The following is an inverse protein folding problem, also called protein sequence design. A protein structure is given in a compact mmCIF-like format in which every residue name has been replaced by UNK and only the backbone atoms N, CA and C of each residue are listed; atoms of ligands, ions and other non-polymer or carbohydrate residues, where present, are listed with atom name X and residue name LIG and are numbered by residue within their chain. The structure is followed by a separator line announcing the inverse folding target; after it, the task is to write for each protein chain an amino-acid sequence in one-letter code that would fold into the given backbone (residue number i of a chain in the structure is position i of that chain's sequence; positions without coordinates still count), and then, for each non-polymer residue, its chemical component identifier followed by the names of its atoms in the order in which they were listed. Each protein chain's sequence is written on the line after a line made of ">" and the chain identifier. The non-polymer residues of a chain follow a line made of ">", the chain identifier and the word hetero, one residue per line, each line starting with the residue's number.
data_IF_812887851991
#
_entry.id   IF_812887851991
#
_cell.length_a   1.000
_cell.length_b   1.000
_cell.length_c   1.000
_cell.angle_alpha   90.00
_cell.angle_beta   90.00
_cell.angle_gamma   90.00
#
_symmetry.space_group_name_H-M   'P 1'
#
loop_
_entity.id
_entity.type
_entity.pdbx_description
1 polymer ?
#
# COMPACT_ATOMS: atom_id res chain seq x y z
N UNK A 1 6.69 -0.48 0.46
CA UNK A 1 5.20 0.00 1.43
C UNK A 1 5.06 1.50 1.86
N UNK A 2 3.94 1.99 2.14
CA UNK A 2 2.92 3.09 1.93
C UNK A 2 2.05 2.86 2.88
N UNK A 3 2.09 4.07 4.06
CA UNK A 3 1.25 4.06 4.98
C UNK A 3 0.67 5.53 5.05
N UNK A 4 -0.98 5.65 5.16
CA UNK A 4 -2.07 6.51 5.21
C UNK A 4 -2.93 6.76 6.91
N UNK A 5 -2.42 7.57 7.22
CA UNK A 5 -3.51 8.04 8.55
C UNK A 5 -4.26 9.23 8.28
N UNK A 6 -5.31 8.94 8.54
CA UNK A 6 -6.73 9.59 7.93
C UNK A 6 -7.38 10.03 9.15
N UNK A 7 -8.57 10.82 8.78
CA UNK A 7 -9.49 11.49 9.49
C UNK A 7 -10.78 11.16 9.60
N UNK A 8 -11.47 11.18 10.69
CA UNK A 8 -13.01 10.27 10.56
C UNK A 8 -14.00 10.81 9.23
N UNK A 9 -14.33 9.80 8.89
CA UNK A 9 -15.17 10.22 7.55
C UNK A 9 -14.45 9.63 6.26
N UNK A 10 -13.16 9.60 6.00
CA UNK A 10 -12.17 8.99 5.36
C UNK A 10 -12.63 7.50 5.09
N UNK A 11 -12.85 7.23 3.92
CA UNK A 11 -13.36 5.63 3.14
C UNK A 11 -11.70 4.89 3.09
N UNK A 12 -11.36 3.95 4.23
CA UNK A 12 -10.10 3.77 4.59
C UNK A 12 -9.67 2.61 3.29
N UNK A 13 -10.60 2.13 2.88
CA UNK A 13 -10.39 1.29 1.13
C UNK A 13 -9.66 2.12 0.29
N UNK A 14 -10.04 3.42 0.26
CA UNK A 14 -9.69 4.12 -0.82
C UNK A 14 -8.42 4.77 -0.69
N UNK A 15 -8.43 4.90 0.99
CA UNK A 15 -7.18 5.66 0.94
C UNK A 15 -5.62 4.28 1.04
N UNK A 16 -5.58 3.38 1.39
CA UNK A 16 -5.35 2.41 1.24
C UNK A 16 -4.48 1.98 -0.38
N UNK A 17 -5.79 2.11 -1.12
CA UNK A 17 -5.38 1.83 -2.63
C UNK A 17 -4.59 2.83 -2.92
N UNK A 18 -5.13 4.49 -2.73
CA UNK A 18 -3.97 5.76 -2.54
C UNK A 18 -2.40 5.20 -2.37
N UNK A 19 -2.40 4.73 -1.14
CA UNK A 19 -0.86 4.47 -0.35
C UNK A 19 -0.90 3.56 -1.72
N UNK A 20 -1.00 2.52 -2.26
CA UNK A 20 -0.86 1.31 -3.38
C UNK A 20 -0.49 1.94 -4.59
N UNK A 21 -0.90 2.75 -5.06
CA UNK A 21 -0.76 3.30 -6.00
C UNK A 21 0.53 4.44 -6.16
N UNK A 22 0.40 5.34 -4.53
CA UNK A 22 2.37 5.74 -4.68
C UNK A 22 3.42 4.96 -4.45
N UNK A 23 2.77 3.63 -4.20
CA UNK A 23 4.08 2.85 -4.94
C UNK A 23 4.55 2.78 -5.84
N UNK A 24 3.68 2.49 -7.01
CA UNK A 24 3.93 2.39 -8.31
C UNK A 24 4.46 3.80 -8.93
N UNK A 25 4.05 4.69 -8.32
CA UNK A 25 4.10 6.38 -8.72
C UNK A 25 5.71 6.47 -9.03
N UNK A 26 5.76 6.41 -7.44
CA UNK A 26 7.58 6.45 -7.11
C UNK A 26 8.52 5.52 -7.21
N UNK A 27 7.94 4.48 -7.85
CA UNK A 27 8.97 2.90 -8.73
C UNK A 27 9.45 2.37 -7.09
N UNK A 28 9.12 2.27 -6.55
CA UNK A 28 9.85 1.73 -5.14
C UNK A 28 10.51 0.28 -5.43
N UNK A 29 9.71 0.17 -6.71
CA UNK A 29 10.28 -1.57 -6.54
C UNK A 29 11.10 -1.24 -7.66
N UNK A 30 11.71 -0.05 -8.90
CA UNK A 30 12.89 -0.26 -9.28
C UNK A 30 14.30 -0.77 -9.19
N UNK A 31 14.87 -1.65 -9.26
CA UNK A 31 16.24 -1.73 -8.42
C UNK A 31 15.90 -3.04 -7.99
N UNK A 32 15.05 -3.12 -7.22
CA UNK A 32 14.36 -4.22 -6.38
C UNK A 32 14.63 -6.01 -6.87
N UNK A 33 14.75 -7.25 -5.86
CA UNK A 33 15.00 -8.26 -6.97
C UNK A 33 12.88 -8.68 -6.64
N UNK A 34 12.62 -9.57 -7.53
CA UNK A 34 11.26 -9.84 -7.43
C UNK A 34 11.05 -10.53 -6.41
N UNK A 35 11.62 -11.38 -5.56
CA UNK A 35 11.00 -12.06 -4.35
C UNK A 35 11.04 -11.10 -3.46
N UNK A 36 11.42 -9.72 -3.06
CA UNK A 36 11.44 -8.99 -2.09
C UNK A 36 10.80 -7.79 -2.41
N UNK A 37 10.04 -7.33 -3.69
CA UNK A 37 9.27 -6.93 -4.38
C UNK A 37 8.04 -6.97 -3.40
N UNK A 38 7.23 -8.29 -3.30
CA UNK A 38 6.20 -8.51 -2.75
C UNK A 38 5.81 -8.00 -1.45
N UNK A 39 7.22 -7.67 -0.14
CA UNK A 39 7.19 -7.11 0.46
C UNK A 39 7.13 -4.93 0.59
N UNK A 40 7.40 -4.94 -0.16
CA UNK A 40 7.07 -3.62 -0.87
C UNK A 40 5.57 -2.90 -0.96
N UNK A 41 4.78 -4.05 -1.76
CA UNK A 41 3.63 -3.98 -2.15
C UNK A 41 2.23 -3.90 -1.37
N UNK A 42 2.45 -3.17 -0.16
CA UNK A 42 1.50 -2.88 0.93
C UNK A 42 0.91 -1.37 0.49
N UNK A 43 -0.42 -0.80 0.37
CA UNK A 43 -0.88 0.02 0.98
C UNK A 43 -1.61 -0.30 2.37
N UNK A 44 -1.46 0.70 2.98
CA UNK A 44 -2.20 0.57 4.67
C UNK A 44 -2.81 1.90 4.89
N UNK A 45 -4.04 1.77 5.26
CA UNK A 45 -4.46 2.97 5.96
C UNK A 45 -5.07 2.81 7.54
N UNK A 46 -4.97 3.84 8.13
CA UNK A 46 -5.52 3.81 9.33
C UNK A 46 -6.39 5.08 10.08
N UNK A 47 -7.61 4.57 10.69
CA UNK A 47 -8.48 5.54 11.18
C UNK A 47 -8.36 4.94 12.85
N UNK A 48 -7.37 6.03 13.68
CA UNK A 48 -7.39 5.23 14.49
C UNK A 48 -6.74 4.00 15.17
N UNK A 49 -7.73 2.80 15.47
CA UNK A 49 -7.53 1.38 15.68
C UNK A 49 -7.77 0.62 15.05
N UNK A 50 -8.32 1.33 13.88
CA UNK A 50 -9.06 0.61 12.58
C UNK A 50 -7.63 0.84 11.70
N UNK A 51 -7.61 -0.79 10.71
CA UNK A 51 -6.82 -0.38 10.00
C UNK A 51 -7.53 -0.87 8.50
N UNK A 52 -7.69 -0.72 7.07
CA UNK A 52 -7.52 -1.32 6.23
C UNK A 52 -6.27 -1.97 5.09
N UNK A 53 -5.74 -2.36 4.56
CA UNK A 53 -4.65 -3.36 4.03
C UNK A 53 -4.98 -3.64 2.74
N UNK A 54 -4.34 -2.97 1.75
CA UNK A 54 -4.60 -3.47 0.20
C UNK A 54 -3.52 -4.07 -0.75
N UNK A 55 -3.19 -5.04 -1.03
CA UNK A 55 -1.64 -5.30 -1.86
C UNK A 55 -2.11 -6.09 -3.01
N UNK A 56 -0.71 -5.84 -4.10
CA UNK A 56 -0.40 -6.10 -5.42
C UNK A 56 0.35 -7.24 -5.07
N UNK A 57 0.69 -7.73 -4.20
CA UNK A 57 1.60 -8.95 -3.83
C UNK A 57 1.08 -10.76 -4.51
N UNK A 58 -0.10 -10.55 -5.05
CA UNK A 58 -0.28 -12.02 -5.02
C UNK A 58 0.47 -11.98 -6.89
N UNK A 59 1.56 -13.28 -6.90
CA UNK A 59 1.72 -13.85 -7.89
C UNK A 59 2.55 -12.89 -9.29
N UNK A 60 3.24 -12.21 -9.62
CA UNK A 60 3.69 -12.01 -10.67
C UNK A 60 5.02 -13.30 -10.35
N UNK A 61 4.34 -14.02 -11.10
CA UNK A 61 5.53 -15.01 -11.53
C UNK A 61 6.22 -14.04 -12.78
#
# INVERSE_FOLDING_TARGET
>A
MELKVVNKGDVLETRAQEALNQIFEKQYCVGIPGEVKTILLFGIAFEGKKAFVVTDAINRD
#
